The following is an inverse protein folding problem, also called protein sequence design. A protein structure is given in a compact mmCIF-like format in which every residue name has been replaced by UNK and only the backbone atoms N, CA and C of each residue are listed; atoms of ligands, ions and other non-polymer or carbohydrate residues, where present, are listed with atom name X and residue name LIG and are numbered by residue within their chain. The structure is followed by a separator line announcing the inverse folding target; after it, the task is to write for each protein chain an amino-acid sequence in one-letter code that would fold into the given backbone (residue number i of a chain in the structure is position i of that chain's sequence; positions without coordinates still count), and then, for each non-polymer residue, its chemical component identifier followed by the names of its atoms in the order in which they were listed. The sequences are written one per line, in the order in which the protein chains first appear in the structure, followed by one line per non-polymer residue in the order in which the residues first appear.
data_IF_797671607198
#
_entry.id   IF_797671607198
#
_cell.length_a   1.000
_cell.length_b   1.000
_cell.length_c   1.000
_cell.angle_alpha   90.00
_cell.angle_beta   90.00
_cell.angle_gamma   90.00
#
_symmetry.space_group_name_H-M   'P 1'
#
loop_
_entity.id
_entity.type
_entity.pdbx_description
1 polymer ?
#
# COMPACT_ATOMS: atom_id res chain seq x y z
N UNK A 1 -0.73 5.80 6.84
CA UNK A 1 -1.01 5.37 6.22
C UNK A 1 -2.68 6.15 6.97
N UNK A 2 -3.40 7.47 6.22
CA UNK A 2 -4.15 8.20 6.61
C UNK A 2 -5.41 8.47 5.96
N UNK A 3 -5.59 8.14 4.66
CA UNK A 3 -6.79 7.99 4.17
C UNK A 3 -8.10 6.97 4.58
N UNK A 4 -8.90 7.60 5.56
CA UNK A 4 -9.95 6.57 6.13
C UNK A 4 -11.47 6.71 5.01
N UNK A 5 -11.18 7.41 3.76
CA UNK A 5 -12.21 7.25 2.59
C UNK A 5 -12.11 7.94 1.40
N UNK A 6 -12.54 7.42 0.13
CA UNK A 6 -12.30 7.82 -1.04
C UNK A 6 -13.66 7.67 -1.50
N UNK A 7 -13.80 7.90 -3.35
CA UNK A 7 -14.72 7.82 -4.06
C UNK A 7 -14.54 6.72 -4.95
N UNK A 8 -15.57 5.71 -5.56
CA UNK A 8 -15.12 4.76 -6.88
C UNK A 8 -15.04 5.76 -7.46
N UNK A 9 -13.72 5.51 -8.61
CA UNK A 9 -13.28 6.23 -10.16
C UNK A 9 -12.62 7.09 -10.22
N UNK A 10 -12.11 7.08 -8.49
CA UNK A 10 -10.58 8.30 -8.29
C UNK A 10 -9.79 7.79 -8.04
N UNK A 11 -8.22 8.22 -8.68
CA UNK A 11 -7.16 7.70 -8.05
C UNK A 11 -6.90 8.03 -6.89
N UNK A 12 -6.58 7.00 -5.73
CA UNK A 12 -6.52 6.78 -4.63
C UNK A 12 -5.10 6.96 -4.35
N UNK A 13 -3.91 7.62 -3.99
CA UNK A 13 -2.67 7.70 -3.81
C UNK A 13 -2.77 7.14 -2.13
N UNK A 14 -2.02 5.97 -2.27
CA UNK A 14 -1.60 4.91 -1.39
C UNK A 14 0.00 5.58 -0.67
N UNK A 15 0.16 6.41 0.29
CA UNK A 15 1.65 5.95 0.66
C UNK A 15 1.70 5.62 2.11
N UNK A 16 2.83 4.88 2.38
CA UNK A 16 3.76 4.66 3.65
C UNK A 16 4.82 4.86 4.19
N UNK A 17 5.01 5.77 4.86
CA UNK A 17 6.20 5.79 5.47
C UNK A 17 7.16 5.26 6.68
N UNK A 18 8.26 4.73 6.49
CA UNK A 18 8.46 3.82 8.18
C UNK A 18 9.54 5.09 8.74
N UNK A 19 9.27 4.68 9.65
CA UNK A 19 10.48 5.21 10.71
C UNK A 19 10.66 5.15 11.77
N UNK A 20 11.86 4.96 12.14
CA UNK A 20 12.54 4.54 13.61
C UNK A 20 12.67 5.97 14.86
N UNK A 21 13.67 5.37 15.73
CA UNK A 21 14.03 6.42 17.38
C UNK A 21 15.30 7.70 15.99
N UNK A 22 15.59 7.08 14.76
CA UNK A 22 16.80 8.46 14.57
C UNK A 22 16.45 8.93 13.22
N UNK A 23 14.97 8.22 12.84
CA UNK A 23 13.90 9.15 11.29
C UNK A 23 13.26 8.57 10.61
N UNK A 24 13.51 9.10 9.65
CA UNK A 24 12.55 8.28 8.46
C UNK A 24 13.55 6.79 7.50
N UNK A 25 13.01 5.94 7.24
CA UNK A 25 13.96 4.58 7.21
C UNK A 25 13.60 4.33 5.94
N UNK A 26 14.99 4.08 5.27
CA UNK A 26 14.88 3.83 3.77
C UNK A 26 14.91 2.50 3.44
N UNK A 27 13.83 1.80 3.70
CA UNK A 27 14.35 0.07 2.84
C UNK A 27 15.16 -0.27 2.17
N UNK A 28 15.52 0.52 0.87
CA UNK A 28 16.04 0.46 -0.50
C UNK A 28 17.76 0.93 -0.04
N UNK A 29 18.07 1.31 1.00
CA UNK A 29 19.51 1.49 1.50
C UNK A 29 19.96 -0.10 1.71
N UNK A 30 19.23 -1.27 1.58
CA UNK A 30 19.82 -2.12 1.96
C UNK A 30 19.71 -3.32 1.04
N UNK A 31 19.70 -3.33 -0.48
CA UNK A 31 19.90 -4.03 -1.46
C UNK A 31 20.68 -3.53 -2.64
N UNK A 32 21.52 -4.74 -3.29
CA UNK A 32 21.32 -4.69 -4.30
C UNK A 32 20.83 -5.51 -5.18
N UNK A 33 19.52 -5.81 -5.28
CA UNK A 33 18.48 -6.66 -5.49
C UNK A 33 17.77 -6.48 -6.55
N UNK A 34 17.00 -7.41 -6.91
CA UNK A 34 16.18 -6.63 -8.70
C UNK A 34 14.41 -6.59 -7.75
N UNK A 35 14.46 -7.33 -6.27
CA UNK A 35 12.96 -7.45 -6.06
C UNK A 35 12.67 -6.09 -5.02
N UNK A 36 10.99 -5.73 -5.41
CA UNK A 36 10.64 -4.50 -4.87
C UNK A 36 10.62 -4.63 -3.51
N UNK A 37 11.08 -3.55 -2.74
CA UNK A 37 11.17 -4.06 -0.99
C UNK A 37 9.90 -3.71 -0.27
N UNK A 38 8.58 -3.61 -0.95
CA UNK A 38 6.86 -2.91 -0.70
C UNK A 38 6.49 -3.35 -1.97
N UNK A 39 5.16 -4.55 -1.42
CA UNK A 39 4.06 -4.76 -2.02
C UNK A 39 2.89 -4.30 -1.39
N UNK A 40 1.87 -4.41 -2.41
CA UNK A 40 0.38 -3.74 -1.84
C UNK A 40 -0.24 -5.07 -2.42
N UNK A 41 -1.48 -5.41 -1.23
CA UNK A 41 -2.39 -6.41 -1.67
C UNK A 41 -3.76 -5.21 -1.26
N UNK A 42 -4.67 -5.00 -1.93
CA UNK A 42 -5.82 -4.50 -1.46
C UNK A 42 -7.26 -5.86 -1.56
N UNK A 43 -7.78 -5.76 -1.15
CA UNK A 43 -8.88 -7.20 -0.76
C UNK A 43 -10.34 -6.69 -0.26
N UNK A 44 -11.37 -6.23 -1.38
CA UNK A 44 -12.82 -6.38 -0.92
C UNK A 44 -12.82 -6.99 0.42
N UNK A 45 -13.58 -6.23 1.69
CA UNK A 45 -13.96 -6.41 2.94
C UNK A 45 -15.37 -7.82 3.11
N UNK A 46 -16.29 -6.85 2.35
CA UNK A 46 -17.68 -7.97 2.28
C UNK A 46 -17.41 -9.18 1.47
N UNK A 47 -16.38 -9.86 0.91
CA UNK A 47 -16.16 -11.75 0.38
C UNK A 47 -15.02 -11.78 0.57
N UNK A 48 -14.01 -10.60 0.44
CA UNK A 48 -12.50 -11.26 0.57
C UNK A 48 -11.89 -11.53 -0.44
N UNK A 49 -12.52 -11.06 -1.77
CA UNK A 49 -11.97 -10.90 -2.94
C UNK A 49 -10.89 -10.01 -3.32
N UNK A 50 -9.93 -10.52 -3.33
CA UNK A 50 -8.78 -9.68 -3.85
C UNK A 50 -8.97 -9.23 -4.98
N UNK A 51 -8.78 -7.44 -4.83
CA UNK A 51 -8.73 -6.72 -6.01
C UNK A 51 -7.53 -6.21 -6.82
N UNK A 52 -6.60 -6.39 -5.87
CA UNK A 52 -5.17 -5.61 -6.04
C UNK A 52 -4.31 -7.32 -5.40
N UNK A 53 -3.28 -7.55 -6.57
CA UNK A 53 -2.76 -8.38 -5.91
C UNK A 53 -1.20 -8.30 -6.14
N UNK A 54 -0.33 -8.30 -4.36
CA UNK A 54 0.91 -8.22 -4.59
C UNK A 54 1.86 -7.35 -5.75
N UNK A 55 1.09 -6.01 -5.94
CA UNK A 55 1.69 -5.21 -6.99
C UNK A 55 3.12 -4.50 -6.00
N UNK A 56 4.22 -3.79 -6.76
CA UNK A 56 5.24 -3.50 -6.36
C UNK A 56 4.78 -2.39 -5.90
N UNK A 57 5.52 -1.38 -4.89
CA UNK A 57 5.56 -0.05 -4.88
C UNK A 57 6.66 0.60 -5.06
N UNK A 58 6.42 1.85 -5.28
CA UNK A 58 7.71 2.49 -5.88
C UNK A 58 7.97 3.42 -4.82
N UNK A 59 9.35 3.19 -4.68
CA UNK A 59 9.80 4.08 -3.25
C UNK A 59 10.15 5.76 -4.05
N UNK A 60 10.11 6.63 -3.00
CA UNK A 60 10.27 8.28 -3.46
C UNK A 60 11.80 8.31 -2.72
N UNK A 61 12.32 9.33 -3.10
CA UNK A 61 13.63 10.15 -2.17
C UNK A 61 13.74 10.35 -0.45
N UNK A 62 12.87 10.00 -0.09
CA UNK A 62 12.40 10.68 1.14
C UNK A 62 11.97 8.89 1.92
N UNK A 63 11.83 7.81 1.52
CA UNK A 63 12.32 6.82 2.56
C UNK A 63 10.44 6.65 2.35
N UNK A 64 9.60 6.80 1.40
CA UNK A 64 8.31 6.10 1.78
C UNK A 64 7.89 5.47 0.29
N UNK A 65 6.96 4.72 0.23
CA UNK A 65 6.42 4.19 -0.73
C UNK A 65 5.14 4.31 -1.05
N UNK A 66 4.96 4.66 -2.59
CA UNK A 66 3.84 4.88 -2.86
C UNK A 66 3.05 3.78 -4.07
N UNK A 67 1.46 4.45 -3.95
CA UNK A 67 1.29 3.14 -4.92
C UNK A 67 -0.46 4.11 -5.30
N UNK A 68 -0.71 3.93 -6.71
CA UNK A 68 -1.93 4.81 -6.96
C UNK A 68 -2.94 3.72 -7.30
N UNK A 69 -3.82 3.84 -6.66
CA UNK A 69 -5.22 2.91 -6.55
C UNK A 69 -6.03 3.15 -7.54
N UNK A 70 -6.09 2.55 -8.77
CA UNK A 70 -7.38 2.83 -10.03
C UNK A 70 -8.63 2.57 -9.53
N UNK A 71 -9.50 3.71 -8.87
CA UNK A 71 -10.57 2.68 -8.06
C UNK A 71 -11.82 2.36 -9.12
N UNK A 72 -11.60 3.33 -10.58
CA UNK A 72 -13.12 3.17 -11.92
C UNK A 72 -12.21 1.44 -12.21
N UNK A 73 -11.01 0.92 -12.43
CA UNK A 73 -10.46 0.03 -12.96
C UNK A 73 -10.85 -0.96 -11.93
N UNK A 74 -9.83 -1.18 -10.77
CA UNK A 74 -9.97 -2.57 -9.61
C UNK A 74 -10.91 -2.47 -8.93
N UNK A 75 -11.48 -1.66 -8.64
CA UNK A 75 -12.58 -1.65 -7.30
C UNK A 75 -13.94 -2.48 -7.60
N UNK A 76 -14.27 -3.34 -6.59
CA UNK A 76 -15.62 -4.01 -7.14
C UNK A 76 -17.03 -3.27 -6.49
N UNK A 77 -16.83 -1.63 -6.85
CA UNK A 77 -17.82 -1.01 -6.49
C UNK A 77 -17.40 -0.19 -4.85
N UNK A 78 -18.59 0.26 -4.33
CA UNK A 78 -18.53 1.39 -2.93
C UNK A 78 -18.54 0.09 -1.47
N UNK A 79 -17.51 -0.06 -1.25
CA UNK A 79 -17.92 -0.64 -0.15
C UNK A 79 -16.32 -0.31 0.96
N UNK A 80 -16.08 -1.07 2.14
CA UNK A 80 -14.90 -0.89 2.93
C UNK A 80 -13.95 -1.87 2.25
N UNK A 81 -12.48 -1.82 2.29
CA UNK A 81 -11.46 -2.53 1.18
C UNK A 81 -10.31 -2.65 2.21
N UNK A 82 -10.06 -3.01 2.91
CA UNK A 82 -8.51 -3.78 3.55
C UNK A 82 -6.96 -3.45 2.83
N UNK A 83 -6.16 -2.83 2.72
CA UNK A 83 -5.00 -2.41 2.31
C UNK A 83 -4.06 -3.01 3.29
N UNK A 84 -3.05 -4.25 2.15
CA UNK A 84 -2.17 -4.50 3.27
C UNK A 84 -0.92 -4.37 2.56
N UNK A 85 0.15 -3.78 3.35
CA UNK A 85 1.51 -3.28 2.75
C UNK A 85 2.34 -4.57 3.43
N UNK A 86 3.23 -5.10 2.31
CA UNK A 86 4.49 -5.94 2.99
C UNK A 86 5.83 -5.48 2.51
N UNK A 87 6.28 -4.95 3.58
CA UNK A 87 7.90 -4.39 2.59
C UNK A 87 9.30 -5.04 3.85
N UNK A 88 9.78 -5.40 3.20
CA UNK A 88 11.54 -5.45 4.17
C UNK A 88 12.06 -5.03 4.22
N UNK A 89 12.71 -5.32 5.42
CA UNK A 89 14.19 -4.76 6.13
C UNK A 89 15.16 -5.69 6.55
N UNK A 90 16.32 -5.73 5.88
CA UNK A 90 17.35 -6.42 6.66
C UNK A 90 16.76 -7.92 6.67
N UNK A 91 16.22 -8.42 5.84
CA UNK A 91 15.34 -9.81 6.29
C UNK A 91 14.28 -9.59 7.31
N UNK A 92 13.53 -8.72 7.55
CA UNK A 92 12.36 -8.53 8.86
C UNK A 92 11.63 -8.53 7.44
N UNK A 93 10.49 -8.88 7.76
CA UNK A 93 9.26 -8.53 7.44
C UNK A 93 8.17 -7.64 8.05
N UNK A 94 7.72 -6.36 7.68
CA UNK A 94 6.52 -5.68 8.32
C UNK A 94 5.55 -5.48 7.21
N UNK A 95 4.53 -5.63 8.01
CA UNK A 95 3.35 -5.84 7.52
C UNK A 95 2.45 -4.76 8.07
N UNK A 96 1.98 -3.90 7.16
CA UNK A 96 1.14 -2.65 7.54
C UNK A 96 -0.08 -2.90 6.91
N UNK A 97 -1.48 -3.37 8.08
CA UNK A 97 -2.79 -3.06 7.49
C UNK A 97 -3.50 -1.56 8.08
N UNK A 98 -4.48 -1.02 7.03
CA UNK A 98 -5.25 0.07 7.15
C UNK A 98 -6.40 -0.70 6.31
N UNK A 99 -7.46 0.16 6.99
CA UNK A 99 -8.94 -0.12 5.65
C UNK A 99 -9.29 1.08 5.15
N UNK A 100 -9.96 1.28 4.28
CA UNK A 100 -10.58 2.21 3.32
C UNK A 100 -12.04 2.06 3.27
N UNK A 101 -12.80 2.89 3.17
CA UNK A 101 -14.36 3.14 2.52
C UNK A 101 -14.22 3.68 1.44
N UNK A 102 -15.09 3.33 0.45
CA UNK A 102 -15.22 3.38 -1.17
C UNK A 102 -16.55 4.61 -0.93
N UNK A 103 -16.73 5.21 -1.78
CA UNK A 103 -18.16 5.92 -1.12
C UNK A 103 -18.57 6.03 -2.63
N UNK A 104 -20.31 6.12 -2.86
CA UNK A 104 -20.55 6.25 -4.47
C UNK A 104 -20.60 8.26 -4.60
#
# INVERSE_FOLDING_TARGET
MTIKSAYVGEDVPIEIAYSDSNGAVDPDDQDTDENPDADITITANSDSTEVISAQSMTHNDVGAFEYVWDTDADANGSGTYVIEITAEFDGETKINKSQITLKE
#
